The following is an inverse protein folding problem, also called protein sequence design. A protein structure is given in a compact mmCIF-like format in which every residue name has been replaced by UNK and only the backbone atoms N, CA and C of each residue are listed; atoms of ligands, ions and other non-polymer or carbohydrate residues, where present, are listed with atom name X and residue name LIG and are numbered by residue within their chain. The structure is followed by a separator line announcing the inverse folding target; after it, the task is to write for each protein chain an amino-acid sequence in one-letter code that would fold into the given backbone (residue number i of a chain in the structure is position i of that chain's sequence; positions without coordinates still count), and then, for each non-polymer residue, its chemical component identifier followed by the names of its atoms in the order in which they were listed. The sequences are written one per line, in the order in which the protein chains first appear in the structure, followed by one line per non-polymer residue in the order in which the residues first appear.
data_IF_394660636567
#
_entry.id   IF_394660636567
#
_cell.length_a   1.000
_cell.length_b   1.000
_cell.length_c   1.000
_cell.angle_alpha   90.00
_cell.angle_beta   90.00
_cell.angle_gamma   90.00
#
_symmetry.space_group_name_H-M   'P 1'
#
loop_
_entity.id
_entity.type
_entity.pdbx_description
1 polymer ?
#
# COMPACT_ATOMS: atom_id res chain seq x y z
N UNK A 1 -0.31 0.73 40.46
CA UNK A 1 -1.20 -0.45 39.75
C UNK A 1 -1.46 0.47 38.90
N UNK A 2 -2.41 1.45 38.97
CA UNK A 2 -3.15 2.08 37.97
C UNK A 2 -2.49 3.42 36.75
N UNK A 3 -1.20 3.36 37.14
CA UNK A 3 -0.26 3.78 36.28
C UNK A 3 0.77 2.89 35.30
N UNK A 4 0.52 1.80 35.92
CA UNK A 4 1.37 0.51 35.14
C UNK A 4 0.42 0.26 33.80
N UNK A 5 -0.85 -0.28 34.47
CA UNK A 5 -2.15 -0.81 33.30
C UNK A 5 -2.27 0.35 32.42
N UNK A 6 -2.08 1.81 32.47
CA UNK A 6 -2.63 2.27 31.65
C UNK A 6 -1.34 2.73 30.61
N UNK A 7 -0.21 2.44 31.27
CA UNK A 7 1.67 2.38 30.72
C UNK A 7 1.25 1.10 29.21
N UNK A 8 1.04 0.15 29.62
CA UNK A 8 0.74 -1.44 29.46
C UNK A 8 -0.26 -0.92 28.36
N UNK A 9 -1.44 -0.18 28.36
CA UNK A 9 -2.90 -0.07 27.15
C UNK A 9 -2.01 0.93 26.14
N UNK A 10 -1.11 2.03 26.52
CA UNK A 10 -0.63 2.60 25.53
C UNK A 10 0.28 1.84 24.55
N UNK A 11 1.45 0.89 25.14
CA UNK A 11 2.05 -0.24 24.57
C UNK A 11 1.48 -0.89 24.00
N UNK A 12 0.16 -0.99 24.14
CA UNK A 12 -0.20 -2.14 23.42
C UNK A 12 -0.51 -1.64 21.64
N UNK A 13 -1.61 -0.62 21.64
CA UNK A 13 -2.09 0.61 21.09
C UNK A 13 -0.88 0.64 20.18
N UNK A 14 0.17 1.44 20.92
CA UNK A 14 1.25 1.54 19.62
C UNK A 14 1.80 0.53 18.96
N UNK A 15 2.22 -0.71 19.96
CA UNK A 15 2.36 -2.01 19.08
C UNK A 15 1.30 -2.45 17.98
N UNK A 16 0.10 -2.38 18.30
CA UNK A 16 -0.90 -3.04 17.42
C UNK A 16 -0.73 -2.33 15.96
N UNK A 17 -0.83 -0.78 16.50
CA UNK A 17 -1.07 -0.04 15.45
C UNK A 17 0.39 -0.01 14.26
N UNK A 18 1.32 -0.09 15.06
CA UNK A 18 2.42 -0.42 14.19
C UNK A 18 2.96 -1.82 13.61
N UNK A 19 2.39 -2.73 13.73
CA UNK A 19 1.69 -4.15 13.38
C UNK A 19 0.99 -3.89 12.15
N UNK A 20 -0.37 -3.26 12.44
CA UNK A 20 -1.42 -3.02 10.87
C UNK A 20 -0.57 -2.14 10.25
N UNK A 21 0.22 -1.00 10.52
CA UNK A 21 0.62 -0.03 9.19
C UNK A 21 1.71 -1.02 8.77
N UNK A 22 2.93 -1.86 9.02
CA UNK A 22 3.92 -2.62 8.60
C UNK A 22 2.85 -3.48 7.51
N UNK A 23 1.90 -4.59 7.99
CA UNK A 23 1.22 -5.16 7.55
C UNK A 23 0.60 -4.87 6.41
N UNK A 24 0.34 -3.41 5.98
CA UNK A 24 -0.65 -2.83 5.24
C UNK A 24 0.54 -2.02 4.08
N UNK A 25 1.74 -1.77 4.74
CA UNK A 25 2.92 -1.38 3.37
C UNK A 25 3.37 -2.91 3.32
N UNK A 26 3.34 -4.36 3.84
CA UNK A 26 3.70 -5.50 2.85
C UNK A 26 2.53 -5.89 2.14
N UNK A 27 1.64 -5.45 2.88
CA UNK A 27 0.13 -6.02 1.69
C UNK A 27 0.05 -5.00 0.54
N UNK A 28 0.98 -3.67 0.25
CA UNK A 28 0.80 -2.65 -0.64
C UNK A 28 1.02 -3.19 -2.00
N UNK A 29 0.21 -2.38 -2.90
CA UNK A 29 0.80 -2.42 -4.44
C UNK A 29 2.45 -2.19 -4.49
N UNK A 30 3.23 -1.18 -3.51
CA UNK A 30 4.20 -1.24 -3.51
C UNK A 30 5.35 -2.01 -3.20
N UNK A 31 5.15 -2.88 -2.20
CA UNK A 31 5.84 -3.86 -1.78
C UNK A 31 5.82 -5.28 -3.33
N UNK A 32 7.69 -5.12 -3.42
CA UNK A 32 7.75 -6.31 -4.49
C UNK A 32 7.26 -7.20 -4.49
N UNK A 33 7.55 -7.84 -5.45
CA UNK A 33 7.22 -9.60 -5.51
C UNK A 33 8.33 -10.21 -5.84
N UNK A 34 8.90 -10.76 -4.24
CA UNK A 34 9.65 -11.75 -3.91
C UNK A 34 9.58 -13.29 -4.21
N UNK A 35 10.54 -13.76 -4.24
CA UNK A 35 10.78 -14.62 -4.79
C UNK A 35 12.26 -15.75 -5.12
N UNK A 36 12.48 -17.26 -5.27
CA UNK A 36 13.40 -17.45 -5.38
C UNK A 36 13.08 -18.72 -6.69
N UNK A 37 13.96 -18.69 -7.71
CA UNK A 37 14.09 -19.81 -8.49
C UNK A 37 15.07 -20.70 -8.54
N UNK A 38 15.27 -21.96 -8.75
CA UNK A 38 16.71 -22.96 -8.24
C UNK A 38 17.17 -23.22 -9.53
N UNK A 39 18.11 -22.92 -10.38
CA UNK A 39 18.49 -23.21 -11.53
C UNK A 39 19.47 -23.82 -11.50
N UNK A 40 19.57 -24.94 -11.91
CA UNK A 40 21.06 -26.29 -11.51
C UNK A 40 21.09 -26.53 -9.89
N UNK A 41 22.45 -26.16 -9.76
CA UNK A 41 22.91 -25.74 -8.46
C UNK A 41 22.76 -24.53 -7.37
N UNK A 42 21.69 -23.54 -8.23
CA UNK A 42 22.05 -22.14 -8.07
C UNK A 42 20.95 -21.62 -7.60
N UNK A 43 20.57 -21.15 -6.50
CA UNK A 43 19.09 -20.58 -6.03
C UNK A 43 19.57 -18.74 -6.02
N UNK A 44 18.88 -18.73 -7.43
CA UNK A 44 18.80 -16.85 -7.30
C UNK A 44 17.40 -16.52 -7.06
N UNK A 45 17.69 -15.96 -6.10
CA UNK A 45 16.40 -14.69 -5.06
C UNK A 45 16.01 -13.94 -6.38
N UNK A 46 15.09 -13.32 -6.16
CA UNK A 46 14.55 -12.14 -7.06
C UNK A 46 13.75 -10.84 -6.42
N UNK A 47 13.37 -9.86 -6.56
CA UNK A 47 12.29 -8.66 -5.94
C UNK A 47 11.94 -8.09 -7.26
N UNK A 48 11.01 -8.18 -7.71
CA UNK A 48 9.80 -7.77 -9.17
C UNK A 48 8.94 -6.39 -8.48
N UNK A 49 9.72 -5.10 -9.21
CA UNK A 49 8.78 -4.16 -9.16
C UNK A 49 7.13 -4.17 -9.20
N UNK A 50 6.46 -3.75 -8.59
CA UNK A 50 5.17 -3.84 -8.73
C UNK A 50 4.70 -2.00 -9.05
N UNK A 51 5.20 -1.57 -8.57
CA UNK A 51 5.35 0.33 -8.67
C UNK A 51 6.45 0.78 -9.57
N UNK A 52 6.34 1.68 -10.38
CA UNK A 52 7.68 3.05 -10.54
C UNK A 52 6.88 4.17 -10.66
N UNK A 53 7.84 5.27 -10.53
CA UNK A 53 7.85 6.36 -10.26
C UNK A 53 8.31 6.90 -11.47
N UNK A 54 7.35 7.52 -12.53
CA UNK A 54 8.04 8.55 -13.36
C UNK A 54 8.51 9.78 -13.13
N UNK A 55 10.11 9.67 -13.00
CA UNK A 55 10.74 11.05 -12.80
C UNK A 55 10.44 11.74 -14.09
N UNK A 56 9.87 13.19 -13.63
CA UNK A 56 9.48 14.43 -14.50
C UNK A 56 10.90 14.97 -14.76
N UNK A 57 11.80 14.84 -14.06
CA UNK A 57 12.92 15.41 -14.22
C UNK A 57 13.95 14.65 -15.35
N UNK A 58 13.66 13.37 -15.35
CA UNK A 58 14.89 12.64 -16.76
C UNK A 58 14.18 13.30 -18.11
N UNK A 59 14.82 13.63 -18.68
CA UNK A 59 14.39 14.08 -20.50
C UNK A 59 14.50 12.50 -21.19
N UNK A 60 15.61 11.56 -20.39
CA UNK A 60 15.35 10.48 -20.93
C UNK A 60 13.85 9.44 -20.80
N UNK A 61 13.09 8.93 -21.02
CA UNK A 61 12.20 8.62 -20.40
C UNK A 61 12.03 6.75 -20.18
N UNK A 62 13.17 6.83 -19.55
CA UNK A 62 13.95 5.19 -19.34
C UNK A 62 12.64 4.82 -18.02
N UNK A 63 11.84 4.13 -19.06
CA UNK A 63 11.04 3.74 -18.15
C UNK A 63 11.16 2.63 -16.91
N UNK A 64 10.43 1.54 -16.30
CA UNK A 64 10.53 1.00 -15.09
C UNK A 64 12.25 -0.38 -15.55
N UNK A 65 13.30 0.39 -14.50
CA UNK A 65 14.07 -0.71 -14.77
C UNK A 65 14.30 -1.92 -13.73
N UNK A 66 14.11 -3.19 -14.36
CA UNK A 66 13.96 -4.56 -13.80
C UNK A 66 15.43 -5.43 -13.28
N UNK A 67 15.95 -5.54 -12.45
CA UNK A 67 16.95 -5.99 -12.64
C UNK A 67 17.01 -7.34 -11.61
N UNK A 68 17.53 -8.34 -12.01
CA UNK A 68 17.59 -9.68 -11.37
C UNK A 68 19.20 -9.75 -11.33
N UNK A 69 20.02 -10.28 -10.24
CA UNK A 69 21.37 -10.81 -9.89
C UNK A 69 21.04 -11.90 -10.71
N UNK A 70 22.15 -12.78 -11.45
CA UNK A 70 22.36 -14.00 -11.35
C UNK A 70 23.88 -13.93 -12.23
N UNK A 71 24.99 -14.32 -10.91
CA UNK A 71 26.08 -14.36 -11.00
C UNK A 71 26.46 -15.44 -12.04
N UNK A 72 25.51 -16.37 -12.84
CA UNK A 72 25.87 -17.30 -13.94
C UNK A 72 26.12 -17.02 -15.03
N UNK A 73 26.90 -16.76 -15.91
CA UNK A 73 27.17 -15.38 -16.93
C UNK A 73 26.35 -16.59 -18.31
N UNK A 74 25.97 -18.17 -18.16
CA UNK A 74 25.64 -18.46 -19.22
C UNK A 74 24.09 -18.58 -19.22
N UNK A 75 23.40 -17.61 -18.37
CA UNK A 75 21.76 -17.83 -17.75
C UNK A 75 21.80 -16.16 -19.05
N UNK A 76 20.59 -16.54 -19.91
CA UNK A 76 20.46 -15.46 -20.61
C UNK A 76 18.55 -14.94 -19.50
N UNK A 77 17.99 -13.88 -19.90
CA UNK A 77 16.76 -13.26 -19.81
C UNK A 77 15.85 -12.78 -20.53
N UNK A 78 14.39 -12.91 -20.62
CA UNK A 78 13.80 -12.75 -21.23
C UNK A 78 12.52 -12.09 -20.37
N UNK A 79 11.77 -10.92 -20.86
CA UNK A 79 10.99 -10.38 -20.12
C UNK A 79 9.95 -9.92 -20.98
N UNK A 80 8.54 -10.81 -20.65
CA UNK A 80 7.15 -10.09 -21.36
C UNK A 80 6.56 -9.33 -21.01
N UNK A 81 5.48 -8.32 -21.53
CA UNK A 81 4.61 -7.70 -21.05
C UNK A 81 3.88 -7.08 -22.16
N UNK A 82 2.56 -6.69 -21.45
CA UNK A 82 1.42 -6.26 -21.98
C UNK A 82 0.74 -4.98 -21.07
N UNK A 83 0.31 -4.36 -21.94
CA UNK A 83 -0.90 -3.45 -21.19
C UNK A 83 -1.82 -3.91 -20.40
N UNK A 84 -2.28 -3.62 -19.35
CA UNK A 84 -3.49 -4.20 -18.78
C UNK A 84 -4.79 -3.54 -18.79
N UNK A 85 -5.45 -4.62 -19.21
CA UNK A 85 -6.92 -4.39 -19.81
C UNK A 85 -6.67 -3.72 -21.08
N UNK A 86 -6.26 -3.74 -22.24
CA UNK A 86 -5.92 -3.94 -23.57
C UNK A 86 -5.90 -5.31 -24.35
N UNK A 87 -6.49 -5.14 -25.33
CA UNK A 87 -5.94 -6.58 -26.32
C UNK A 87 -4.86 -6.55 -27.01
N UNK A 88 -3.56 -6.11 -26.29
CA UNK A 88 -2.51 -5.90 -26.80
C UNK A 88 -1.53 -7.12 -26.73
N UNK A 89 -1.12 -7.98 -27.70
CA UNK A 89 -0.11 -8.91 -27.91
C UNK A 89 0.62 -8.72 -26.65
N UNK A 90 1.33 -9.97 -26.18
CA UNK A 90 2.53 -9.92 -25.23
C UNK A 90 3.54 -9.87 -26.30
N UNK A 91 4.54 -8.56 -25.68
CA UNK A 91 5.92 -8.39 -26.65
C UNK A 91 6.71 -8.50 -25.59
N UNK A 92 7.75 -9.32 -26.06
CA UNK A 92 9.40 -10.07 -25.95
C UNK A 92 10.32 -8.76 -25.71
N UNK A 93 11.12 -8.64 -24.84
CA UNK A 93 11.78 -8.37 -24.80
C UNK A 93 13.12 -9.16 -23.88
N UNK A 94 14.30 -9.01 -24.75
CA UNK A 94 15.63 -9.58 -23.93
C UNK A 94 16.29 -8.51 -22.94
N UNK A 95 16.52 -9.36 -21.78
CA UNK A 95 17.56 -8.85 -20.59
C UNK A 95 18.93 -8.28 -21.13
N UNK A 96 19.49 -7.16 -20.77
CA UNK A 96 20.98 -6.88 -21.41
C UNK A 96 21.83 -7.24 -19.51
N UNK A 97 23.01 -7.82 -19.93
CA UNK A 97 23.93 -8.11 -19.00
C UNK A 97 24.63 -7.12 -18.49
N UNK A 98 24.31 -6.86 -17.01
CA UNK A 98 25.45 -5.84 -16.74
C UNK A 98 26.44 -6.30 -15.65
N UNK A 99 27.47 -7.02 -15.82
CA UNK A 99 28.35 -7.86 -15.15
C UNK A 99 27.26 -8.92 -14.05
N UNK A 100 26.97 -8.89 -12.85
CA UNK A 100 26.43 -10.10 -12.28
C UNK A 100 24.54 -10.17 -12.32
N UNK A 101 24.13 -8.75 -13.10
CA UNK A 101 22.71 -8.52 -13.02
C UNK A 101 21.94 -8.59 -14.66
N UNK A 102 21.01 -9.55 -15.03
CA UNK A 102 19.97 -9.17 -15.78
C UNK A 102 19.82 -8.02 -15.40
N UNK A 103 19.20 -7.29 -16.43
CA UNK A 103 18.36 -5.82 -16.61
C UNK A 103 17.33 -5.29 -17.59
N UNK A 104 16.09 -5.69 -17.81
CA UNK A 104 15.41 -4.73 -18.60
C UNK A 104 14.62 -3.62 -17.90
N UNK A 105 14.27 -2.78 -19.03
CA UNK A 105 13.86 -1.31 -19.34
C UNK A 105 12.32 -1.67 -19.83
N UNK A 106 11.57 -1.84 -19.17
CA UNK A 106 10.09 -1.10 -19.09
C UNK A 106 9.63 -0.32 -20.11
N UNK A 107 8.69 -0.07 -20.79
CA UNK A 107 8.28 1.26 -21.48
C UNK A 107 7.84 2.11 -20.59
N UNK A 108 8.04 3.10 -20.22
CA UNK A 108 7.16 4.23 -19.50
C UNK A 108 5.59 4.52 -19.73
N UNK A 109 5.07 4.28 -19.13
CA UNK A 109 3.40 4.71 -18.99
C UNK A 109 3.35 5.88 -18.66
N UNK A 110 2.04 6.54 -18.62
CA UNK A 110 1.40 7.59 -18.16
C UNK A 110 1.33 6.90 -16.99
N UNK A 111 0.66 8.35 -15.87
CA UNK A 111 0.34 8.22 -14.35
C UNK A 111 -1.18 7.13 -14.85
N UNK A 112 -0.96 6.25 -13.30
CA UNK A 112 -2.03 5.16 -13.96
C UNK A 112 -1.65 4.23 -14.30
N UNK A 113 -1.30 4.31 -15.35
CA UNK A 113 -0.74 3.15 -16.74
C UNK A 113 -0.68 2.08 -15.59
N UNK A 114 -0.92 1.00 -16.03
CA UNK A 114 -0.46 -0.54 -15.35
C UNK A 114 -0.05 -1.32 -16.94
N UNK A 115 1.58 -2.23 -16.38
CA UNK A 115 1.71 -3.01 -16.91
C UNK A 115 1.65 -4.38 -16.44
N UNK A 116 1.23 -5.56 -17.05
CA UNK A 116 1.50 -6.64 -16.90
C UNK A 116 2.72 -7.16 -17.45
N UNK A 117 4.08 -8.38 -16.68
CA UNK A 117 5.20 -8.40 -17.30
C UNK A 117 5.43 -9.78 -16.28
N UNK A 118 6.44 -10.71 -17.25
CA UNK A 118 6.66 -11.61 -16.41
C UNK A 118 8.30 -12.11 -16.69
N UNK A 119 9.20 -12.84 -16.46
CA UNK A 119 10.09 -12.57 -16.34
C UNK A 119 10.40 -14.12 -16.65
N UNK A 120 11.50 -15.00 -17.83
CA UNK A 120 11.37 -16.11 -17.69
C UNK A 120 13.53 -16.23 -17.71
N UNK A 121 14.01 -16.88 -17.25
CA UNK A 121 15.77 -17.46 -17.03
C UNK A 121 15.51 -18.49 -17.59
N UNK A 122 16.77 -18.62 -18.96
CA UNK A 122 17.20 -19.34 -20.01
C UNK A 122 18.75 -19.74 -19.68
N UNK A 123 18.41 -21.37 -19.40
CA UNK A 123 19.80 -21.83 -19.51
C UNK A 123 19.94 -23.42 -20.18
N UNK A 124 20.86 -22.91 -21.68
CA UNK A 124 20.81 -23.65 -22.48
C UNK A 124 19.50 -23.97 -22.98
N UNK A 125 18.62 -25.48 -23.21
CA UNK A 125 17.34 -26.13 -23.66
C UNK A 125 16.39 -25.43 -22.65
N UNK A 126 16.49 -25.08 -21.32
CA UNK A 126 15.69 -25.09 -20.25
C UNK A 126 15.26 -23.81 -20.18
N UNK A 127 13.91 -23.50 -19.32
CA UNK A 127 13.55 -22.10 -19.10
C UNK A 127 12.73 -22.22 -17.96
N UNK A 128 13.06 -21.23 -17.37
CA UNK A 128 12.72 -21.35 -15.97
C UNK A 128 11.81 -19.62 -15.43
N UNK A 129 10.41 -19.85 -15.37
CA UNK A 129 9.71 -18.66 -14.97
C UNK A 129 9.91 -18.28 -13.87
N UNK A 130 10.52 -16.45 -13.51
CA UNK A 130 10.30 -16.22 -11.79
C UNK A 130 9.02 -16.76 -11.58
N UNK A 131 8.00 -16.23 -11.86
CA UNK A 131 6.00 -16.44 -11.57
C UNK A 131 5.74 -16.83 -12.46
N UNK A 132 4.64 -17.62 -11.60
CA UNK A 132 3.81 -18.76 -12.21
C UNK A 132 2.56 -17.61 -12.76
N UNK A 133 2.21 -16.49 -12.29
CA UNK A 133 1.36 -15.41 -12.36
C UNK A 133 2.12 -14.21 -13.35
N UNK A 134 2.03 -13.51 -13.93
CA UNK A 134 2.42 -12.41 -14.31
C UNK A 134 2.19 -11.02 -13.20
N UNK A 135 3.12 -10.41 -13.21
CA UNK A 135 3.54 -9.19 -12.06
C UNK A 135 2.45 -7.55 -12.44
N UNK A 136 2.21 -7.27 -11.81
CA UNK A 136 1.31 -5.85 -12.14
C UNK A 136 2.39 -5.00 -11.97
N UNK A 137 3.18 -4.09 -12.79
CA UNK A 137 3.60 -2.85 -12.55
C UNK A 137 2.60 -1.82 -12.85
N UNK A 138 2.10 -0.65 -11.50
CA UNK A 138 1.83 0.42 -11.93
C UNK A 138 2.67 1.75 -11.93
N UNK A 139 2.23 2.39 -12.75
CA UNK A 139 2.95 3.82 -12.72
C UNK A 139 2.27 5.17 -12.23
N UNK A 140 3.41 5.42 -11.32
CA UNK A 140 2.97 6.80 -10.59
C UNK A 140 3.82 8.16 -11.21
N UNK A 141 3.29 8.90 -11.12
CA UNK A 141 4.33 10.57 -11.36
C UNK A 141 4.22 10.76 -9.59
N UNK A 142 5.26 11.90 -9.86
CA UNK A 142 6.09 12.12 -9.00
C UNK A 142 4.91 13.09 -7.78
N UNK A 143 5.19 12.18 -6.30
CA UNK A 143 4.78 13.07 -5.25
C UNK A 143 5.79 14.08 -4.33
N UNK A 144 5.36 15.22 -4.03
CA UNK A 144 6.44 16.41 -3.21
C UNK A 144 6.66 15.36 -2.02
N UNK A 145 7.77 14.91 -1.53
CA UNK A 145 8.14 14.32 -0.35
C UNK A 145 7.66 15.07 0.66
N UNK A 146 7.04 15.94 1.09
CA UNK A 146 6.36 16.82 2.41
C UNK A 146 4.84 16.18 2.61
N UNK A 147 4.39 15.89 1.65
CA UNK A 147 3.26 15.28 1.72
C UNK A 147 3.03 13.99 2.08
N UNK A 148 3.74 12.91 1.94
CA UNK A 148 3.71 11.72 2.48
C UNK A 148 3.75 11.63 3.67
N UNK A 149 4.93 12.13 4.54
CA UNK A 149 5.26 11.98 5.93
C UNK A 149 3.76 12.47 6.87
N UNK A 150 3.58 13.88 6.49
CA UNK A 150 1.95 14.44 7.65
C UNK A 150 1.05 13.16 7.24
N UNK A 151 0.74 12.78 5.94
CA UNK A 151 -0.51 12.07 6.20
C UNK A 151 -0.68 11.03 6.90
N UNK A 152 1.05 10.07 6.55
CA UNK A 152 0.99 8.53 7.17
C UNK A 152 0.92 9.14 8.95
N UNK A 153 1.56 9.87 9.39
CA UNK A 153 1.63 10.64 10.74
C UNK A 153 0.16 10.32 11.09
N UNK A 154 -0.91 11.23 10.40
CA UNK A 154 -2.52 11.53 10.52
C UNK A 154 -2.85 10.07 10.54
N UNK A 155 -2.60 9.47 10.05
CA UNK A 155 -3.16 8.13 9.63
C UNK A 155 -3.17 6.93 10.79
N UNK A 156 -1.38 6.92 11.31
CA UNK A 156 -1.20 6.65 12.70
C UNK A 156 -1.94 6.99 13.95
N UNK A 157 -1.84 8.29 13.91
CA UNK A 157 -2.63 8.69 15.18
C UNK A 157 -4.19 8.52 14.60
N UNK A 158 -4.80 8.53 13.61
CA UNK A 158 -5.93 8.24 13.94
C UNK A 158 -6.32 6.54 14.41
N UNK A 159 -5.20 5.76 13.98
CA UNK A 159 -5.36 4.04 14.20
C UNK A 159 -5.45 3.95 15.58
N UNK A 160 -3.95 4.84 16.08
CA UNK A 160 -3.92 5.04 17.97
C UNK A 160 -4.35 5.21 18.44
N UNK A 161 -5.95 6.29 18.47
CA UNK A 161 -6.81 6.91 18.62
C UNK A 161 -8.14 6.21 18.94
N UNK A 162 -8.34 5.77 17.32
CA UNK A 162 -8.94 4.63 17.56
C UNK A 162 -9.30 3.56 18.59
N UNK A 163 -8.22 2.74 18.84
CA UNK A 163 -7.55 1.80 19.75
C UNK A 163 -7.87 2.39 20.93
N UNK A 164 -7.13 3.22 21.36
CA UNK A 164 -7.52 3.69 22.90
C UNK A 164 -9.13 4.29 22.83
N UNK A 165 -9.37 4.69 21.83
CA UNK A 165 -11.09 4.95 22.31
C UNK A 165 -12.28 3.89 22.60
N UNK A 166 -11.31 2.96 22.07
CA UNK A 166 -12.37 1.25 22.28
C UNK A 166 -11.74 1.04 23.60
N UNK A 167 -10.63 0.80 23.84
CA UNK A 167 -10.29 0.66 25.40
C UNK A 167 -10.20 1.58 26.27
N UNK A 168 -10.69 2.95 26.50
CA UNK A 168 -11.35 4.07 27.33
C UNK A 168 -12.83 3.69 27.27
N UNK A 169 -13.68 3.27 26.22
CA UNK A 169 -14.85 3.21 26.45
C UNK A 169 -15.43 1.98 26.99
N UNK A 170 -14.81 0.82 26.55
CA UNK A 170 -14.71 -0.67 27.57
C UNK A 170 -14.34 0.05 28.69
N UNK A 171 -13.31 0.48 29.37
CA UNK A 171 -13.32 0.46 31.03
C UNK A 171 -14.09 2.18 31.21
N UNK A 172 -15.17 2.37 30.74
CA UNK A 172 -16.07 3.22 31.16
C UNK A 172 -14.88 4.51 32.15
N UNK A 173 -14.28 5.02 31.10
CA UNK A 173 -13.04 6.34 31.31
C UNK A 173 -13.67 7.31 30.96
N UNK A 174 -12.90 8.49 31.17
CA UNK A 174 -13.51 9.98 31.20
C UNK A 174 -13.08 10.66 29.53
N UNK A 175 -12.03 9.64 29.10
CA UNK A 175 -10.91 10.20 28.02
C UNK A 175 -12.05 9.90 26.70
N UNK A 176 -12.95 9.16 26.16
CA UNK A 176 -14.00 8.47 25.38
C UNK A 176 -13.55 9.53 24.17
N UNK A 177 -14.48 11.04 24.66
CA UNK A 177 -14.88 11.95 23.52
C UNK A 177 -13.75 12.74 23.00
N UNK A 178 -12.54 12.81 23.88
CA UNK A 178 -11.70 13.57 22.81
C UNK A 178 -10.72 12.53 22.34
N UNK A 179 -10.63 11.35 22.83
CA UNK A 179 -9.99 10.38 21.97
C UNK A 179 -10.51 10.12 20.56
N UNK A 180 -12.39 10.20 20.13
CA UNK A 180 -13.12 10.28 19.52
C UNK A 180 -13.13 11.00 18.87
N UNK A 181 -13.09 12.47 19.41
CA UNK A 181 -12.52 13.57 18.29
C UNK A 181 -11.11 13.58 17.58
N UNK A 182 -10.22 13.16 18.87
CA UNK A 182 -8.74 13.19 17.55
C UNK A 182 -8.80 12.09 16.76
N UNK A 183 -9.44 11.21 16.63
CA UNK A 183 -9.52 10.14 15.54
C UNK A 183 -10.01 10.77 14.42
N UNK A 184 -11.25 10.77 14.98
CA UNK A 184 -11.90 12.03 13.49
C UNK A 184 -11.27 13.04 13.30
N UNK A 185 -10.39 13.81 13.49
CA UNK A 185 -9.83 15.11 12.64
C UNK A 185 -8.83 14.16 12.35
N UNK A 186 -7.81 13.76 12.73
CA UNK A 186 -6.69 12.90 12.09
C UNK A 186 -7.34 12.14 11.23
N UNK A 187 -8.34 11.36 11.13
CA UNK A 187 -8.59 10.72 10.03
C UNK A 187 -9.38 11.97 8.86
N UNK A 188 -10.12 12.15 9.21
CA UNK A 188 -10.24 13.86 8.17
C UNK A 188 -9.26 14.12 7.16
N UNK A 189 -8.35 15.13 8.15
CA UNK A 189 -7.27 15.44 7.45
C UNK A 189 -6.29 14.41 6.65
N UNK A 190 -5.61 13.20 7.82
CA UNK A 190 -5.21 12.28 7.19
C UNK A 190 -5.41 11.58 6.01
N UNK A 191 -7.26 11.21 6.17
CA UNK A 191 -7.64 10.18 5.23
C UNK A 191 -8.35 10.86 3.59
N UNK A 192 -9.29 11.81 4.37
CA UNK A 192 -10.39 12.85 3.83
C UNK A 192 -9.30 13.56 2.49
N UNK A 193 -8.42 14.23 3.20
CA UNK A 193 -7.52 15.37 2.36
C UNK A 193 -6.41 15.17 2.09
N UNK A 194 -5.46 14.67 2.92
CA UNK A 194 -4.23 14.51 2.82
C UNK A 194 -4.07 13.12 1.62
N UNK A 195 -4.61 12.22 1.77
CA UNK A 195 -4.74 11.17 0.73
C UNK A 195 -5.75 11.42 -0.40
N UNK A 196 -7.02 12.20 -0.96
CA UNK A 196 -7.01 12.68 -2.02
C UNK A 196 -5.81 13.04 -2.88
N UNK A 197 -5.30 14.33 -2.07
CA UNK A 197 -4.24 14.74 -1.95
C UNK A 197 -2.87 14.20 -2.98
N UNK A 198 -2.64 13.07 -1.94
CA UNK A 198 -1.68 11.95 -2.70
C UNK A 198 -1.95 11.60 -4.26
N UNK A 199 -3.20 11.25 -4.29
CA UNK A 199 -3.81 10.56 -5.31
C UNK A 199 -3.76 11.58 -6.45
N UNK A 200 -3.69 12.48 -6.17
CA UNK A 200 -4.27 13.93 -7.62
C UNK A 200 -2.48 14.07 -7.78
N UNK A 201 -1.51 14.05 -7.25
CA UNK A 201 -0.04 13.82 -7.53
C UNK A 201 0.29 12.71 -8.15
N UNK A 202 -0.26 11.47 -7.45
CA UNK A 202 0.00 10.50 -8.08
C UNK A 202 -0.31 10.02 -9.58
N UNK A 203 -1.46 10.01 -9.74
CA UNK A 203 -2.72 10.05 -10.59
C UNK A 203 -3.79 11.08 -11.26
N UNK A 204 -3.32 11.45 -11.19
CA UNK A 204 -4.10 12.76 -11.75
C UNK A 204 -5.84 13.21 -11.35
N UNK A 205 -6.38 12.26 -10.19
CA UNK A 205 -7.74 12.47 -10.04
C UNK A 205 -7.62 12.37 -7.98
N UNK A 206 -8.66 13.37 -7.54
CA UNK A 206 -8.83 13.50 -6.49
C UNK A 206 -9.18 12.59 -5.47
N UNK A 207 -10.36 12.00 -6.00
CA UNK A 207 -10.97 10.97 -4.91
C UNK A 207 -11.65 9.97 -6.54
N UNK A 208 -11.10 9.04 -6.65
CA UNK A 208 -11.52 7.13 -7.01
C UNK A 208 -12.88 6.86 -6.81
N UNK A 209 -12.61 7.27 -5.53
CA UNK A 209 -14.62 6.57 -4.68
C UNK A 209 -15.46 6.59 -4.75
N UNK A 210 -16.66 6.16 -4.23
CA UNK A 210 -17.72 6.88 -4.51
C UNK A 210 -17.53 7.88 -3.73
N UNK A 211 -18.82 8.69 -4.39
CA UNK A 211 -20.05 8.57 -5.69
C UNK A 211 -19.35 8.42 -7.17
N UNK A 212 -18.20 8.75 -7.16
CA UNK A 212 -17.72 9.45 -8.71
C UNK A 212 -16.58 7.82 -9.10
N UNK A 213 -16.76 7.06 -8.18
CA UNK A 213 -15.58 5.92 -8.53
C UNK A 213 -15.84 5.06 -8.23
N UNK A 214 -15.09 3.78 -8.10
CA UNK A 214 -14.91 2.19 -7.59
C UNK A 214 -13.95 2.16 -6.83
N UNK A 215 -12.63 3.06 -6.79
CA UNK A 215 -11.89 2.88 -6.06
C UNK A 215 -11.68 2.24 -4.17
N UNK A 216 -11.51 1.01 -4.11
CA UNK A 216 -11.69 0.59 -2.59
C UNK A 216 -10.75 1.08 -1.14
N UNK A 217 -9.69 1.93 -1.57
CA UNK A 217 -8.80 2.75 -0.56
C UNK A 217 -10.05 3.72 -0.37
N UNK A 218 -10.07 4.58 -1.10
CA UNK A 218 -11.39 5.57 -0.87
C UNK A 218 -12.51 5.42 -0.03
N UNK A 219 -13.20 4.11 -0.45
CA UNK A 219 -14.35 4.11 -0.02
C UNK A 219 -13.97 3.62 1.28
N UNK A 220 -13.13 2.64 1.65
CA UNK A 220 -12.54 2.03 2.83
C UNK A 220 -12.45 3.41 3.61
N UNK A 221 -11.68 4.11 3.39
CA UNK A 221 -11.55 5.54 4.17
C UNK A 221 -12.64 6.06 4.60
N UNK A 222 -13.50 6.47 3.51
CA UNK A 222 -15.32 7.08 3.44
C UNK A 222 -15.85 6.38 4.97
N UNK A 223 -16.03 5.19 4.55
CA UNK A 223 -16.58 4.23 5.52
C UNK A 223 -16.26 4.43 6.87
N UNK A 224 -14.86 3.87 6.94
CA UNK A 224 -13.96 4.31 8.23
C UNK A 224 -14.50 5.97 8.96
N UNK A 225 -14.13 7.04 8.37
CA UNK A 225 -14.97 8.41 8.35
C UNK A 225 -16.33 8.17 9.24
N UNK A 226 -17.39 7.78 8.09
CA UNK A 226 -18.69 7.77 8.64
C UNK A 226 -19.37 7.27 10.17
N UNK A 227 -18.38 6.04 10.30
CA UNK A 227 -18.52 5.32 11.25
C UNK A 227 -18.19 6.25 12.76
N UNK A 228 -17.24 7.33 12.25
CA UNK A 228 -16.41 7.82 13.55
C UNK A 228 -17.27 9.02 13.39
N UNK A 229 -17.96 9.46 12.75
CA UNK A 229 -18.72 11.01 12.68
C UNK A 229 -19.83 10.67 13.65
N UNK A 230 -20.72 9.26 13.26
CA UNK A 230 -21.47 8.37 13.88
C UNK A 230 -21.17 8.51 15.63
N UNK A 231 -19.90 7.70 15.87
CA UNK A 231 -20.04 7.48 17.36
C UNK A 231 -19.39 9.12 17.76
N UNK A 232 -18.73 9.81 17.09
CA UNK A 232 -18.56 11.13 17.85
C UNK A 232 -19.78 11.96 18.47
N UNK A 233 -20.63 11.54 17.32
CA UNK A 233 -22.21 12.40 17.83
C UNK A 233 -23.03 11.94 18.92
N UNK A 234 -22.94 10.39 18.74
CA UNK A 234 -23.43 10.09 20.08
C UNK A 234 -22.65 10.15 20.89
N UNK A 235 -21.42 9.84 21.48
CA UNK A 235 -20.74 10.29 22.61
C UNK A 235 -21.03 11.54 22.77
N UNK A 236 -20.99 12.52 22.29
CA UNK A 236 -21.41 14.00 22.33
C UNK A 236 -22.77 14.09 23.19
N UNK A 237 -23.97 13.58 22.52
CA UNK A 237 -25.42 13.20 23.23
C UNK A 237 -25.21 11.81 25.07
N UNK A 238 -24.76 10.98 24.92
CA UNK A 238 -24.09 10.21 25.54
C UNK A 238 -23.10 9.67 25.75
N UNK A 239 -22.16 10.27 26.38
CA UNK A 239 -20.55 10.22 26.96
C UNK A 239 -20.36 8.32 27.76
N UNK A 240 -21.27 8.26 28.46
CA UNK A 240 -21.71 6.46 28.44
C UNK A 240 -21.77 5.43 27.40
N UNK A 241 -21.63 6.19 26.32
CA UNK A 241 -21.68 4.91 25.30
C UNK A 241 -20.69 4.05 24.72
N UNK A 242 -20.74 2.39 24.54
CA UNK A 242 -19.56 1.73 24.71
C UNK A 242 -19.62 1.58 23.25
N UNK A 243 -21.17 0.91 22.95
CA UNK A 243 -21.42 0.04 21.65
C UNK A 243 -21.12 0.96 20.21
N UNK A 244 -20.95 2.37 19.95
CA UNK A 244 -20.86 2.74 18.73
C UNK A 244 -18.93 3.20 18.72
N UNK A 245 -18.46 3.47 19.69
CA UNK A 245 -16.78 3.91 19.55
C UNK A 245 -16.14 2.30 19.46
N UNK A 246 -16.74 1.33 20.22
CA UNK A 246 -15.88 0.00 19.71
C UNK A 246 -16.18 -0.82 18.48
N UNK A 247 -17.53 -0.59 18.07
CA UNK A 247 -17.89 -0.41 16.75
C UNK A 247 -17.53 0.01 15.63
N UNK A 248 -17.00 1.71 15.80
CA UNK A 248 -16.25 2.65 14.69
C UNK A 248 -14.58 2.01 14.97
N UNK A 249 -14.04 1.91 15.88
CA UNK A 249 -12.80 0.92 16.12
C UNK A 249 -12.63 0.05 15.24
N UNK A 250 -13.93 -1.23 15.61
CA UNK A 250 -13.50 -2.60 15.08
C UNK A 250 -13.49 -2.33 13.84
N UNK A 251 -14.55 -1.15 12.77
CA UNK A 251 -14.77 -1.19 11.91
C UNK A 251 -13.15 -0.59 11.15
N UNK A 252 -13.02 0.41 11.90
CA UNK A 252 -11.66 0.78 11.43
C UNK A 252 -10.39 -0.16 11.37
N UNK A 253 -10.01 -1.04 12.12
CA UNK A 253 -8.99 -1.88 12.05
C UNK A 253 -9.98 -3.06 10.77
N UNK A 254 -10.71 -3.31 10.63
CA UNK A 254 -11.13 -4.35 10.12
C UNK A 254 -10.61 -3.94 8.66
N UNK A 255 -11.34 -2.83 7.81
CA UNK A 255 -10.63 -1.54 7.06
C UNK A 255 -9.15 -2.11 6.67
N UNK A 256 -8.31 -1.24 7.97
CA UNK A 256 -6.66 -1.64 7.93
C UNK A 256 -6.34 -2.82 7.78
N UNK A 257 -7.38 -4.00 7.95
CA UNK A 257 -6.58 -5.64 7.96
C UNK A 257 -7.16 -6.21 6.72
N UNK A 258 -7.82 -5.29 5.72
CA UNK A 258 -7.85 -5.98 4.02
C UNK A 258 -6.88 -5.43 3.76
N UNK A 259 -6.33 -6.01 2.57
CA UNK A 259 -5.59 -5.77 1.93
C UNK A 259 -5.12 -4.93 0.75
N UNK A 260 -4.71 -3.99 1.14
CA UNK A 260 -4.54 -2.62 0.24
C UNK A 260 -4.47 -3.22 -1.31
N UNK A 261 -3.61 -4.49 -1.95
CA UNK A 261 -3.81 -5.59 -2.95
C UNK A 261 -5.54 -5.57 -3.72
N UNK A 262 -6.09 -5.49 -2.71
CA UNK A 262 -7.67 -6.37 -2.86
C UNK A 262 -8.20 -5.07 -4.16
N UNK A 263 -7.97 -4.32 -4.92
CA UNK A 263 -8.49 -3.12 -5.46
C UNK A 263 -7.37 -2.35 -6.55
N UNK A 264 -6.79 -3.62 -6.96
CA UNK A 264 -5.87 -3.30 -8.63
C UNK A 264 -6.18 -4.31 -9.08
#
# INVERSE_FOLDING_TARGET
MKLLKNILIWVFAVILTATVLIYQRMTGPTYPQRGSVEIGSEKISYALLRTWMNEEYLQDQKGARISVKVEDLSVKGKCEYKRLGTADDWTVLDMQREADELIVMLPAQPAAGKLLYMISLEKGDKSYSLTEVPVVIRFKSFIPGWIPPPHVFLIFIALLFSTMTAVEALRRGKRVTPYALLTLVSMLIGGLIMGPMMQKYAFGAYWAGWPFGHDMTDNKTLVAFIFWVIAYFVLRKNPGNRFWPVFAAFVTLAIFVIPQCAGF
#
